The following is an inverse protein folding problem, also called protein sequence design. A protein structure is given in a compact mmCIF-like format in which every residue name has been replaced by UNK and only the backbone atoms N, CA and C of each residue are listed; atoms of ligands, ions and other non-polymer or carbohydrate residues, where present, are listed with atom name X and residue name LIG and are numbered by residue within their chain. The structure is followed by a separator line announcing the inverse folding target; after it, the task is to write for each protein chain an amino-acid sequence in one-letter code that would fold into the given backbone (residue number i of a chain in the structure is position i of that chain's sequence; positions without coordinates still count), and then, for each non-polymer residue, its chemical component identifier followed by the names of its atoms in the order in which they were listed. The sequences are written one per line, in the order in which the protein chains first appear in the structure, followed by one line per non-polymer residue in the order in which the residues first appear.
data_IF_756493348870
#
_entry.id   IF_756493348870
#
_cell.length_a   1.000
_cell.length_b   1.000
_cell.length_c   1.000
_cell.angle_alpha   90.00
_cell.angle_beta   90.00
_cell.angle_gamma   90.00
#
_symmetry.space_group_name_H-M   'P 1'
#
loop_
_entity.id
_entity.type
_entity.pdbx_description
1 polymer ?
#
# COMPACT_ATOMS: atom_id res chain seq x y z
N UNK A 1 -31.60 -14.32 -23.89
CA UNK A 1 -30.78 -13.27 -23.11
C UNK A 1 -30.95 -13.57 -21.43
N UNK A 2 -32.42 -14.29 -21.31
CA UNK A 2 -32.62 -14.37 -19.45
C UNK A 2 -32.07 -15.94 -19.12
N UNK A 3 -31.90 -16.95 -19.49
CA UNK A 3 -30.58 -17.65 -19.14
C UNK A 3 -29.31 -17.33 -18.86
N UNK A 4 -28.85 -16.67 -19.65
CA UNK A 4 -27.50 -16.29 -19.46
C UNK A 4 -27.30 -15.26 -18.23
N UNK A 5 -28.29 -14.88 -17.72
CA UNK A 5 -28.02 -14.23 -16.61
C UNK A 5 -28.42 -15.21 -15.00
N UNK A 6 -28.93 -16.18 -15.38
CA UNK A 6 -29.42 -17.32 -14.64
C UNK A 6 -27.97 -17.84 -14.38
N UNK A 7 -27.25 -18.24 -15.57
CA UNK A 7 -25.88 -19.06 -15.08
C UNK A 7 -25.44 -18.03 -14.65
N UNK A 8 -25.05 -17.15 -15.05
CA UNK A 8 -23.82 -16.19 -14.07
C UNK A 8 -24.37 -15.94 -12.11
N UNK A 9 -25.78 -16.30 -12.26
CA UNK A 9 -25.96 -15.71 -10.91
C UNK A 9 -26.08 -17.06 -9.86
N UNK A 10 -26.53 -18.02 -10.44
CA UNK A 10 -26.31 -19.77 -10.05
C UNK A 10 -24.61 -20.10 -9.85
N UNK A 11 -23.38 -20.13 -10.73
CA UNK A 11 -22.38 -20.13 -10.54
C UNK A 11 -21.64 -19.33 -9.61
N UNK A 12 -22.45 -18.04 -8.72
CA UNK A 12 -21.47 -17.71 -7.51
C UNK A 12 -21.99 -18.03 -6.28
N UNK A 13 -23.10 -18.85 -6.50
CA UNK A 13 -23.86 -19.60 -5.27
C UNK A 13 -23.07 -20.95 -4.86
N UNK A 14 -22.29 -21.36 -5.57
CA UNK A 14 -22.20 -22.18 -4.82
C UNK A 14 -20.31 -22.85 -4.60
N UNK A 15 -20.11 -22.03 -3.94
CA UNK A 15 -18.57 -22.49 -3.10
C UNK A 15 -18.50 -22.55 -1.76
N UNK A 16 -19.36 -23.58 -1.44
CA UNK A 16 -19.12 -24.35 0.26
C UNK A 16 -17.48 -24.95 -0.08
N UNK A 17 -16.67 -24.01 0.01
CA UNK A 17 -15.39 -24.67 0.46
C UNK A 17 -14.94 -24.09 1.44
N UNK A 18 -14.55 -25.07 2.70
CA UNK A 18 -13.83 -24.97 4.27
C UNK A 18 -12.84 -23.51 4.09
N UNK A 19 -12.57 -22.88 2.94
CA UNK A 19 -12.08 -21.43 3.05
C UNK A 19 -12.65 -21.22 4.21
N UNK A 20 -11.39 -20.44 4.93
CA UNK A 20 -11.86 -19.35 6.18
C UNK A 20 -12.67 -18.27 5.88
N UNK A 21 -13.96 -17.71 6.75
CA UNK A 21 -14.50 -16.46 6.42
C UNK A 21 -13.76 -15.26 5.99
N UNK A 22 -13.95 -14.86 5.04
CA UNK A 22 -13.68 -13.27 4.98
C UNK A 22 -14.32 -12.63 6.11
N UNK A 23 -13.54 -11.24 5.82
CA UNK A 23 -14.42 -10.57 6.89
C UNK A 23 -15.36 -9.64 5.80
N UNK A 24 -16.55 -9.27 6.66
CA UNK A 24 -16.98 -8.34 5.76
C UNK A 24 -17.24 -7.45 4.82
N UNK A 25 -18.24 -7.12 4.17
CA UNK A 25 -17.45 -6.48 2.74
C UNK A 25 -18.86 -5.93 2.04
N UNK A 26 -19.03 -4.77 0.97
CA UNK A 26 -19.42 -4.94 0.24
C UNK A 26 -20.01 -5.73 -0.77
N UNK A 27 -21.07 -6.05 -1.72
CA UNK A 27 -21.51 -7.01 -2.88
C UNK A 27 -20.48 -6.95 -4.10
N UNK A 28 -19.40 -7.42 -4.52
CA UNK A 28 -18.40 -7.51 -5.50
C UNK A 28 -19.12 -7.46 -6.52
N UNK A 29 -19.03 -6.29 -7.80
CA UNK A 29 -19.96 -6.10 -9.24
C UNK A 29 -19.02 -7.75 -9.94
N UNK A 30 -19.70 -8.27 -10.99
CA UNK A 30 -18.83 -9.37 -11.68
C UNK A 30 -17.74 -8.91 -11.94
N UNK A 31 -16.60 -9.18 -12.32
CA UNK A 31 -15.30 -9.06 -13.30
C UNK A 31 -14.62 -7.71 -12.18
N UNK A 32 -14.92 -6.98 -12.41
CA UNK A 32 -14.73 -5.34 -11.51
C UNK A 32 -14.59 -5.27 -10.25
N UNK A 33 -15.22 -6.14 -9.04
CA UNK A 33 -15.40 -6.19 -8.09
C UNK A 33 -15.69 -4.55 -7.31
N UNK A 34 -15.19 -4.73 -6.62
CA UNK A 34 -15.72 -3.09 -6.00
C UNK A 34 -14.76 -1.96 -6.38
N UNK A 35 -14.14 -2.02 -7.33
CA UNK A 35 -13.32 -0.82 -8.39
C UNK A 35 -14.15 0.67 -8.02
N UNK A 36 -15.42 0.65 -9.02
CA UNK A 36 -16.49 2.07 -8.84
C UNK A 36 -16.84 2.57 -7.57
N UNK A 37 -16.99 1.41 -5.99
CA UNK A 37 -17.42 2.01 -5.14
C UNK A 37 -16.11 3.10 -4.73
N UNK A 38 -15.01 3.23 -5.37
CA UNK A 38 -13.64 3.25 -4.48
C UNK A 38 -13.92 5.32 -5.81
N UNK A 39 -14.28 4.96 -6.82
CA UNK A 39 -14.37 6.58 -7.29
C UNK A 39 -13.11 7.21 -7.47
N UNK A 40 -13.13 8.75 -7.24
CA UNK A 40 -12.02 9.16 -7.25
C UNK A 40 -11.02 9.26 -6.23
N UNK A 41 -11.75 9.53 -5.07
CA UNK A 41 -10.81 9.33 -3.51
C UNK A 41 -11.28 8.13 -3.21
N UNK A 42 -10.60 7.42 -3.36
CA UNK A 42 -10.32 5.97 -2.90
C UNK A 42 -10.27 6.09 -0.79
N UNK A 43 -9.26 6.72 -0.75
CA UNK A 43 -9.41 6.83 0.62
C UNK A 43 -10.30 7.41 1.70
N UNK A 44 -11.32 8.75 1.03
CA UNK A 44 -12.47 8.63 1.52
C UNK A 44 -13.61 7.49 1.56
N UNK A 45 -13.86 6.72 0.27
CA UNK A 45 -14.24 6.00 -0.30
C UNK A 45 -14.16 4.64 0.68
N UNK A 46 -12.91 4.62 1.19
CA UNK A 46 -12.61 3.06 2.35
C UNK A 46 -13.14 3.78 3.52
N UNK A 47 -12.60 5.05 3.88
CA UNK A 47 -13.08 5.56 5.30
C UNK A 47 -14.48 5.56 5.78
N UNK A 48 -15.28 5.83 4.43
CA UNK A 48 -16.87 5.71 4.45
C UNK A 48 -17.26 4.30 4.65
N UNK A 49 -16.91 3.27 3.74
CA UNK A 49 -17.37 1.76 3.87
C UNK A 49 -16.53 1.19 5.68
N UNK A 50 -15.63 1.51 5.68
CA UNK A 50 -15.59 0.89 6.72
C UNK A 50 -16.30 1.07 8.43
N UNK A 51 -17.07 1.90 7.96
CA UNK A 51 -17.88 2.53 9.49
C UNK A 51 -19.47 1.88 8.83
N UNK A 52 -19.31 1.34 7.71
CA UNK A 52 -20.75 0.37 7.77
C UNK A 52 -20.12 -0.92 7.40
N UNK A 53 -18.84 -1.56 7.48
CA UNK A 53 -19.19 -3.10 7.51
C UNK A 53 -17.31 -3.57 8.42
N UNK A 54 -17.27 -2.09 9.30
CA UNK A 54 -16.75 -2.08 10.34
C UNK A 54 -14.47 -2.02 10.35
N UNK A 55 -13.48 -2.50 11.19
CA UNK A 55 -12.57 -2.20 11.08
C UNK A 55 -11.80 -2.69 10.07
N UNK A 56 -12.31 -4.38 10.15
CA UNK A 56 -12.06 -5.18 9.17
C UNK A 56 -12.48 -5.30 8.17
N UNK A 57 -12.71 -5.29 6.61
CA UNK A 57 -13.69 -5.26 5.68
C UNK A 57 -12.53 -5.70 4.62
N UNK A 58 -13.43 -6.78 3.30
CA UNK A 58 -13.12 -6.92 2.53
C UNK A 58 -13.27 -6.57 0.92
N UNK A 59 -12.57 -5.99 0.48
CA UNK A 59 -12.59 -5.65 -1.13
C UNK A 59 -12.53 -6.34 -1.96
N UNK A 60 -13.24 -6.19 -3.04
CA UNK A 60 -12.71 -7.63 -4.23
C UNK A 60 -11.96 -6.00 -5.51
N UNK A 61 -10.79 -5.91 -5.71
CA UNK A 61 -10.48 -5.09 -6.38
C UNK A 61 -10.10 -5.74 -7.83
N UNK A 62 -11.41 -5.74 -8.92
CA UNK A 62 -10.62 -6.64 -9.61
C UNK A 62 -11.03 -8.21 -9.74
N UNK A 63 -9.64 -8.93 -10.15
CA UNK A 63 -9.70 -10.31 -9.37
C UNK A 63 -8.63 -10.46 -8.17
N UNK A 64 -8.78 -9.64 -7.27
CA UNK A 64 -7.84 -9.26 -6.43
C UNK A 64 -8.45 -9.10 -5.25
N UNK A 65 -8.65 -10.15 -3.94
CA UNK A 65 -9.29 -10.36 -2.76
C UNK A 65 -8.09 -9.06 -1.89
N UNK A 66 -8.60 -8.05 -1.28
CA UNK A 66 -8.36 -6.81 -0.97
C UNK A 66 -8.48 -6.89 0.77
N UNK A 67 -8.01 -6.84 1.73
CA UNK A 67 -8.48 -6.66 3.43
C UNK A 67 -7.69 -5.65 3.62
N UNK A 68 -8.89 -4.76 4.11
CA UNK A 68 -8.52 -3.26 4.22
C UNK A 68 -8.85 -2.99 5.72
N UNK A 69 -7.94 -2.56 6.77
CA UNK A 69 -7.52 -2.49 7.89
C UNK A 69 -7.95 -1.28 8.41
N UNK A 70 -8.91 -0.61 9.25
CA UNK A 70 -9.20 0.61 9.35
C UNK A 70 -9.09 1.17 10.53
N UNK A 71 -8.65 -0.28 11.73
CA UNK A 71 -8.31 -0.12 13.22
C UNK A 71 -6.69 -0.23 13.93
N UNK A 72 -6.32 1.28 14.69
CA UNK A 72 -4.90 1.11 15.04
C UNK A 72 -4.56 0.10 15.61
N UNK A 73 -5.20 -0.28 16.45
CA UNK A 73 -5.68 -2.00 17.13
C UNK A 73 -4.96 -3.12 16.41
N UNK A 74 -5.78 -3.08 15.58
CA UNK A 74 -5.32 -4.42 14.22
C UNK A 74 -4.27 -3.85 13.06
N UNK A 75 -4.30 -2.92 13.09
CA UNK A 75 -3.04 -2.55 12.42
C UNK A 75 -1.95 -3.15 13.28
N UNK A 76 -1.84 -2.17 14.30
CA UNK A 76 -0.51 -2.84 14.90
C UNK A 76 -0.27 -4.43 15.33
N UNK A 77 -1.58 -4.88 15.37
CA UNK A 77 -1.27 -6.73 15.08
C UNK A 77 -1.20 -7.15 14.66
N UNK A 78 -1.39 -6.59 13.05
CA UNK A 78 -0.71 -7.05 11.87
C UNK A 78 1.02 -6.39 11.71
N UNK A 79 1.19 -5.49 12.03
CA UNK A 79 1.89 -4.64 11.57
C UNK A 79 3.69 -5.40 12.46
N UNK A 80 2.67 -5.05 13.59
CA UNK A 80 4.22 -5.52 15.06
C UNK A 80 4.26 -6.94 15.31
N UNK A 81 3.07 -7.68 15.21
CA UNK A 81 2.71 -8.57 16.34
C UNK A 81 3.11 -9.75 14.96
N UNK A 82 2.44 -9.52 14.13
CA UNK A 82 2.73 -10.72 12.60
C UNK A 82 3.11 -10.02 11.96
N UNK A 83 4.02 -9.42 11.30
CA UNK A 83 4.85 -8.31 10.69
C UNK A 83 5.79 -9.61 9.47
N UNK A 84 6.13 -10.66 9.74
CA UNK A 84 6.36 -11.69 9.41
C UNK A 84 5.48 -12.04 8.26
N UNK A 85 3.87 -12.42 8.92
CA UNK A 85 3.09 -12.93 7.79
C UNK A 85 2.77 -11.93 6.52
N UNK A 86 2.76 -10.51 6.88
CA UNK A 86 2.11 -9.67 6.56
C UNK A 86 2.93 -9.00 5.78
N UNK A 87 4.49 -9.10 5.87
CA UNK A 87 5.69 -8.70 4.83
C UNK A 87 5.93 -8.60 3.42
N UNK A 88 5.34 -9.30 3.13
CA UNK A 88 5.26 -10.28 1.56
C UNK A 88 5.25 -8.67 0.80
N UNK A 89 5.06 -8.25 -0.11
CA UNK A 89 4.85 -7.41 -1.13
C UNK A 89 4.18 -7.93 -2.49
N UNK A 90 3.09 -7.63 -3.05
CA UNK A 90 2.62 -7.91 -4.40
C UNK A 90 3.65 -6.53 -5.38
N UNK A 91 4.32 -7.75 -5.69
CA UNK A 91 5.18 -6.83 -7.48
C UNK A 91 4.04 -6.68 -8.11
N UNK A 92 3.99 -5.48 -8.75
CA UNK A 92 3.32 -5.12 -9.97
C UNK A 92 4.48 -5.61 -11.39
N UNK A 93 3.73 -5.54 -12.25
CA UNK A 93 3.78 -5.64 -13.69
C UNK A 93 5.64 -4.76 -13.96
N UNK A 94 5.37 -3.62 -13.53
CA UNK A 94 6.91 -2.94 -13.75
C UNK A 94 8.07 -3.12 -13.05
N UNK A 95 7.73 -3.61 -11.68
CA UNK A 95 8.47 -4.05 -10.67
C UNK A 95 9.34 -5.33 -11.44
N UNK A 96 9.07 -5.77 -12.28
CA UNK A 96 9.26 -7.28 -12.23
C UNK A 96 10.00 -7.44 -14.30
N UNK A 97 10.42 -5.13 -14.49
CA UNK A 97 11.31 -4.86 -15.67
C UNK A 97 12.28 -5.01 -15.16
N UNK A 98 13.50 -5.92 -16.12
CA UNK A 98 15.43 -6.01 -15.83
C UNK A 98 15.06 -6.17 -13.99
N UNK A 99 14.36 -7.44 -13.52
CA UNK A 99 14.38 -8.51 -12.37
C UNK A 99 13.96 -8.10 -11.24
N UNK A 100 13.95 -6.66 -10.98
CA UNK A 100 13.71 -5.86 -9.81
C UNK A 100 13.08 -6.93 -8.63
N UNK A 101 12.29 -7.23 -9.11
CA UNK A 101 11.28 -8.42 -7.95
C UNK A 101 12.68 -9.41 -7.21
N UNK A 102 13.85 -9.41 -8.24
CA UNK A 102 14.50 -10.82 -7.24
C UNK A 102 16.20 -9.88 -7.10
N UNK A 103 15.96 -9.45 -6.89
CA UNK A 103 17.32 -8.09 -6.39
C UNK A 103 16.92 -6.98 -5.38
N UNK A 104 15.71 -6.31 -5.39
CA UNK A 104 15.16 -5.42 -5.42
C UNK A 104 15.03 -5.10 -3.94
N UNK A 105 15.85 -4.40 -2.94
CA UNK A 105 15.07 -4.21 -1.52
C UNK A 105 13.69 -4.03 -1.09
N UNK A 106 12.99 -3.25 -2.28
CA UNK A 106 11.75 -2.54 -2.11
C UNK A 106 10.74 -3.98 -2.59
N UNK A 107 11.03 -5.41 -3.21
CA UNK A 107 10.16 -6.00 -4.25
C UNK A 107 10.42 -7.22 -3.35
N UNK A 108 11.83 -7.91 -2.81
CA UNK A 108 12.45 -9.44 -2.47
C UNK A 108 11.10 -9.42 -1.28
N UNK A 109 11.13 -10.89 -1.17
CA UNK A 109 10.24 -11.21 0.24
C UNK A 109 11.16 -10.94 1.35
N UNK A 110 10.66 -10.70 2.54
CA UNK A 110 11.60 -10.65 3.70
C UNK A 110 12.51 -11.96 4.45
N UNK A 111 12.98 -12.22 3.11
CA UNK A 111 13.98 -14.00 3.66
C UNK A 111 15.58 -13.51 3.63
N UNK A 112 15.97 -14.44 3.73
CA UNK A 112 17.55 -14.24 3.61
C UNK A 112 18.14 -12.81 2.52
N UNK A 113 18.03 -13.43 1.49
CA UNK A 113 18.93 -12.28 0.66
C UNK A 113 17.78 -10.86 0.68
N UNK A 114 16.95 -10.59 1.25
CA UNK A 114 16.25 -9.11 1.65
C UNK A 114 16.56 -8.68 3.05
N UNK A 115 17.25 -9.52 4.27
CA UNK A 115 17.76 -9.32 5.69
C UNK A 115 19.08 -8.82 5.01
N UNK A 116 19.57 -9.66 4.20
CA UNK A 116 21.11 -9.16 3.90
C UNK A 116 21.07 -7.96 3.70
N UNK A 117 20.29 -7.67 2.19
CA UNK A 117 20.40 -5.63 1.89
C UNK A 117 20.00 -5.24 2.55
N UNK A 118 19.45 -5.74 3.80
CA UNK A 118 18.37 -4.52 5.13
C UNK A 118 19.78 -4.40 6.36
N UNK A 119 20.54 -5.07 6.14
CA UNK A 119 21.96 -5.10 7.05
C UNK A 119 22.98 -4.46 6.70
N UNK A 120 23.16 -4.40 4.95
CA UNK A 120 23.86 -3.28 4.49
C UNK A 120 23.50 -1.86 4.23
N UNK A 121 22.22 -1.88 4.27
CA UNK A 121 21.43 -0.87 3.93
C UNK A 121 21.93 0.32 5.73
N UNK A 122 21.18 -0.41 6.53
CA UNK A 122 21.25 -0.15 7.93
C UNK A 122 23.24 0.41 8.46
N UNK A 123 23.92 -0.34 7.77
CA UNK A 123 25.10 -0.49 8.49
C UNK A 123 26.22 0.60 7.26
N UNK A 124 25.91 0.66 6.50
CA UNK A 124 26.55 1.46 5.07
C UNK A 124 25.87 2.74 4.82
N UNK A 125 24.65 2.86 4.59
CA UNK A 125 23.98 3.74 4.25
C UNK A 125 23.29 4.60 5.79
N UNK A 126 22.56 3.59 6.60
CA UNK A 126 21.93 4.55 7.09
C UNK A 126 22.77 4.43 8.69
N UNK A 127 24.04 4.30 9.11
CA UNK A 127 24.67 4.22 10.04
C UNK A 127 24.81 5.83 10.34
N UNK A 128 24.63 6.15 11.41
CA UNK A 128 24.76 7.12 12.13
C UNK A 128 25.74 8.36 12.11
N UNK A 129 26.91 7.67 11.41
CA UNK A 129 28.36 8.44 11.54
C UNK A 129 28.25 8.91 9.70
N UNK A 130 27.75 8.07 8.87
CA UNK A 130 26.79 8.73 7.77
C UNK A 130 26.25 9.45 7.54
N UNK A 131 25.37 9.60 8.47
CA UNK A 131 24.02 10.36 8.15
C UNK A 131 25.05 11.99 9.21
N UNK A 132 26.21 11.76 10.12
CA UNK A 132 26.29 13.07 10.21
C UNK A 132 27.43 13.06 9.45
N UNK A 133 27.93 12.88 8.98
CA UNK A 133 29.03 13.22 7.46
C UNK A 133 28.06 13.95 6.37
N UNK A 134 26.66 13.65 6.37
CA UNK A 134 26.08 14.34 5.52
C UNK A 134 25.27 15.50 6.07
N UNK A 135 25.57 15.69 7.18
CA UNK A 135 24.71 16.57 7.98
C UNK A 135 24.85 18.05 7.14
N UNK A 136 26.04 18.34 7.10
CA UNK A 136 26.74 19.86 5.94
C UNK A 136 25.58 20.41 4.78
N UNK A 137 25.69 19.29 3.71
CA UNK A 137 25.14 19.38 2.83
C UNK A 137 23.29 18.83 3.17
N UNK A 138 22.76 18.73 4.20
CA UNK A 138 21.17 18.38 4.54
C UNK A 138 20.78 19.65 4.64
N UNK A 139 21.68 20.20 5.93
CA UNK A 139 21.86 22.10 6.07
C UNK A 139 21.86 22.59 5.10
N UNK A 140 22.62 22.56 3.95
CA UNK A 140 22.47 23.59 2.82
C UNK A 140 21.60 23.34 2.13
N UNK A 141 20.93 21.90 2.41
CA UNK A 141 19.85 22.09 1.17
C UNK A 141 18.28 22.86 1.66
N UNK A 142 18.49 22.38 3.18
CA UNK A 142 17.21 23.45 3.96
C UNK A 142 17.13 24.65 3.66
N UNK A 143 18.51 25.00 3.82
CA UNK A 143 18.71 26.84 3.47
C UNK A 143 18.25 26.79 2.30
N UNK A 144 18.86 26.65 1.39
CA UNK A 144 18.29 27.18 -0.18
C UNK A 144 16.95 27.19 -0.03
N UNK A 145 16.22 26.10 0.24
CA UNK A 145 14.48 26.03 0.38
C UNK A 145 14.19 26.95 0.93
N UNK A 146 14.61 27.33 2.37
CA UNK A 146 14.39 28.74 2.86
C UNK A 146 14.18 29.89 2.09
N UNK A 147 15.40 29.71 1.10
CA UNK A 147 15.85 30.70 0.44
C UNK A 147 15.18 31.38 -0.47
N UNK A 148 14.73 30.04 -1.19
CA UNK A 148 13.22 30.18 -1.97
C UNK A 148 12.36 30.66 -1.72
N UNK A 149 11.43 29.61 -0.20
CA UNK A 149 10.51 30.70 -0.24
C UNK A 149 10.64 31.96 -0.02
N UNK A 150 11.46 32.42 1.12
CA UNK A 150 11.57 33.93 1.30
C UNK A 150 11.55 34.59 0.05
N UNK A 151 12.01 34.35 -1.25
CA UNK A 151 11.99 34.96 -2.52
C UNK A 151 10.25 34.83 -2.70
N UNK A 152 9.98 33.49 -3.13
CA UNK A 152 8.71 33.93 -3.08
C UNK A 152 7.66 34.55 -2.34
N UNK A 153 7.61 34.19 -0.87
CA UNK A 153 7.11 35.49 -0.21
C UNK A 153 7.14 36.53 -0.31
N UNK A 154 8.25 37.16 -0.80
CA UNK A 154 8.57 38.58 -1.69
C UNK A 154 7.55 38.93 -3.03
N UNK A 155 8.03 38.39 -3.87
CA UNK A 155 6.77 38.34 -4.96
C UNK A 155 5.40 38.26 -4.39
N UNK A 156 5.10 37.87 -3.94
CA UNK A 156 3.61 37.27 -3.27
C UNK A 156 3.03 35.75 -4.07
N UNK A 157 4.41 34.82 -4.77
CA UNK A 157 4.25 33.66 -5.35
C UNK A 157 3.84 32.82 -4.34
N UNK A 158 2.65 32.07 -4.75
CA UNK A 158 2.62 30.68 -3.93
C UNK A 158 4.21 29.56 -3.95
N UNK A 159 4.18 29.09 -2.84
CA UNK A 159 5.89 28.07 -3.24
C UNK A 159 4.91 26.86 -3.62
N UNK A 160 5.49 26.24 -4.61
CA UNK A 160 5.73 24.57 -4.90
C UNK A 160 6.71 23.87 -4.03
N UNK A 161 6.41 22.97 -3.24
CA UNK A 161 7.03 22.10 -2.36
C UNK A 161 7.32 21.09 -3.46
N UNK A 162 7.15 20.58 -4.69
CA UNK A 162 6.73 19.49 -5.64
C UNK A 162 5.87 18.47 -4.66
#
# INVERSE_FOLDING_TARGET
MWACIHVLTSGLRGRKSGLPKLPPGPYPFPIIGNILELGNKPHQAIAKLSKTYGPLMTLRLGSITTIVISSPKIAKEALQKKDQAFSSRTVPDTGRVFNHDKVSIVWLPALAPWRKLRKVSATQIFAPQQLDATQALRRKKVQELLDHVNQCCNSGEAVDIG
#
